data_IF_921878209929
#
_entry.id   IF_921878209929
#
_cell.length_a   1.000
_cell.length_b   1.000
_cell.length_c   1.000
_cell.angle_alpha   90.00
_cell.angle_beta   90.00
_cell.angle_gamma   90.00
#
_symmetry.space_group_name_H-M   'P 1'
#
loop_
_entity.id
_entity.type
_entity.pdbx_description
1 polymer ?
#
# COMPACT_ATOMS: atom_id res chain seq x y z
N UNK A 1 2.12 -5.96 15.43
CA UNK A 1 1.44 -7.19 15.14
C UNK A 1 -0.49 -6.60 14.88
N UNK A 2 -0.43 -6.92 14.00
CA UNK A 2 -1.92 -6.19 13.15
C UNK A 2 -3.08 -7.35 13.91
N UNK A 3 -4.33 -6.18 13.93
CA UNK A 3 -5.50 -7.62 14.21
C UNK A 3 -6.71 -6.36 13.61
N UNK A 4 -7.44 -6.62 12.49
CA UNK A 4 -8.58 -6.75 12.48
C UNK A 4 -9.69 -7.80 11.72
N UNK A 5 -9.99 -8.35 12.19
CA UNK A 5 -11.17 -9.55 11.57
C UNK A 5 -12.66 -8.64 11.01
N UNK A 6 -12.79 -9.13 10.37
CA UNK A 6 -14.27 -8.67 9.77
C UNK A 6 -15.70 -8.72 10.16
N UNK A 7 -16.27 -7.92 10.07
CA UNK A 7 -18.14 -8.15 10.20
C UNK A 7 -18.56 -8.96 8.80
N UNK A 8 -19.25 -10.21 9.02
CA UNK A 8 -20.11 -10.93 8.29
C UNK A 8 -21.61 -10.75 8.99
N UNK A 9 -22.43 -9.94 7.94
CA UNK A 9 -23.77 -9.71 7.88
C UNK A 9 -24.53 -9.44 6.69
N UNK A 10 -25.30 -9.58 5.83
CA UNK A 10 -26.11 -9.04 5.05
C UNK A 10 -26.10 -7.84 3.78
N UNK A 11 -26.23 -8.49 2.97
CA UNK A 11 -27.02 -7.62 1.57
C UNK A 11 -27.40 -6.31 1.59
N UNK A 12 -26.34 -5.63 0.72
CA UNK A 12 -26.89 -4.30 0.05
C UNK A 12 -25.78 -4.41 -1.00
N UNK A 13 -26.55 -4.46 -2.22
CA UNK A 13 -25.92 -3.83 -3.39
C UNK A 13 -24.89 -3.46 -3.85
N UNK A 14 -24.27 -4.32 -4.76
CA UNK A 14 -22.32 -3.51 -4.57
C UNK A 14 -22.80 -2.49 -6.22
N UNK A 15 -22.38 -1.38 -5.32
CA UNK A 15 -21.65 -0.27 -6.31
C UNK A 15 -20.89 -0.78 -7.37
N UNK A 16 -20.91 -0.32 -8.81
CA UNK A 16 -19.54 -1.15 -9.35
C UNK A 16 -18.85 0.01 -9.46
N UNK A 17 -18.81 1.18 -8.58
CA UNK A 17 -17.53 2.41 -8.84
C UNK A 17 -16.63 2.05 -7.30
N UNK A 18 -17.20 1.30 -6.78
CA UNK A 18 -16.32 0.75 -5.67
C UNK A 18 -15.01 -0.32 -6.25
N UNK A 19 -14.90 -1.00 -7.51
CA UNK A 19 -13.92 -1.90 -8.13
C UNK A 19 -13.17 -1.32 -8.83
N UNK A 20 -13.34 0.42 -9.12
CA UNK A 20 -12.53 0.84 -9.89
C UNK A 20 -11.24 0.66 -9.06
N UNK A 21 -9.42 0.38 -9.93
CA UNK A 21 -8.63 0.23 -9.37
C UNK A 21 -8.03 1.93 -9.31
N UNK A 22 -7.81 2.37 -8.04
CA UNK A 22 -7.46 4.10 -8.13
C UNK A 22 -6.34 4.62 -8.97
N UNK A 23 -5.89 3.40 -9.41
CA UNK A 23 -4.51 3.82 -10.51
C UNK A 23 -4.86 3.29 -11.57
N UNK A 24 -4.70 4.32 -13.24
CA UNK A 24 -4.86 3.23 -14.13
C UNK A 24 -3.67 2.64 -14.29
N UNK A 25 -3.62 1.73 -15.31
CA UNK A 25 -2.47 1.07 -15.92
C UNK A 25 -2.03 1.64 -16.63
N UNK A 26 -0.65 1.88 -16.89
CA UNK A 26 0.16 2.26 -17.71
C UNK A 26 0.38 2.11 -19.07
N UNK A 27 -0.24 0.92 -19.48
CA UNK A 27 0.10 0.58 -20.82
C UNK A 27 -1.36 0.58 -21.52
N UNK A 28 -1.80 1.03 -22.61
CA UNK A 28 -2.94 0.83 -22.88
C UNK A 28 -2.88 -0.52 -24.46
N UNK A 29 -3.59 -1.35 -24.71
CA UNK A 29 -2.97 -2.54 -25.48
C UNK A 29 -2.43 -2.31 -26.77
N UNK A 30 -1.60 -2.46 -27.29
CA UNK A 30 -1.22 -2.63 -28.55
C UNK A 30 -1.97 -3.67 -29.32
N UNK A 31 -2.17 -3.09 -30.34
CA UNK A 31 -2.95 -3.57 -31.71
C UNK A 31 -1.82 -4.51 -32.62
N UNK A 32 -2.33 -5.99 -32.86
CA UNK A 32 -1.67 -6.62 -33.83
C UNK A 32 -1.70 -6.33 -35.08
N UNK A 33 -0.99 -6.60 -35.72
CA UNK A 33 -0.76 -5.90 -37.29
C UNK A 33 -1.13 -6.81 -38.62
N UNK A 34 -2.21 -6.94 -39.43
CA UNK A 34 -2.90 -7.27 -39.61
C UNK A 34 -1.97 -8.06 -41.25
N UNK A 35 -2.46 -9.57 -41.50
CA UNK A 35 -1.45 -10.54 -42.11
C UNK A 35 -2.77 -11.41 -42.63
N UNK A 36 -3.43 -11.92 -43.83
CA UNK A 36 -3.70 -12.86 -44.26
C UNK A 36 -4.98 -14.13 -44.22
N UNK A 37 -5.86 -13.98 -44.77
CA UNK A 37 -7.42 -14.79 -45.53
C UNK A 37 -6.83 -15.97 -45.05
N UNK A 38 -8.03 -16.64 -44.19
CA UNK A 38 -8.82 -17.66 -44.57
C UNK A 38 -10.29 -17.15 -44.18
N UNK A 39 -10.51 -17.46 -45.55
CA UNK A 39 -12.39 -17.57 -45.57
C UNK A 39 -13.16 -19.10 -45.11
N UNK A 40 -13.32 -19.13 -43.68
CA UNK A 40 -14.26 -20.10 -43.64
C UNK A 40 -16.01 -19.48 -42.90
N UNK A 41 -17.23 -19.50 -43.19
CA UNK A 41 -17.93 -18.84 -42.83
C UNK A 41 -18.80 -19.81 -42.59
N UNK A 42 -18.81 -19.79 -40.81
CA UNK A 42 -19.38 -20.62 -40.26
C UNK A 42 -19.73 -20.29 -38.60
N UNK A 43 -20.63 -19.30 -38.19
CA UNK A 43 -21.71 -19.24 -37.14
C UNK A 43 -20.81 -17.87 -36.15
N UNK A 44 -22.01 -16.79 -36.14
CA UNK A 44 -21.64 -16.11 -35.10
C UNK A 44 -22.12 -16.22 -34.04
N UNK A 45 -21.56 -15.40 -32.76
CA UNK A 45 -21.73 -14.87 -31.29
C UNK A 45 -22.26 -15.97 -30.57
N UNK A 46 -21.02 -16.76 -29.80
CA UNK A 46 -21.32 -17.33 -28.41
C UNK A 46 -19.70 -17.64 -28.19
N UNK A 47 -18.85 -18.60 -28.63
CA UNK A 47 -17.67 -19.11 -28.22
C UNK A 47 -16.81 -18.01 -27.73
N UNK A 48 -16.27 -16.68 -28.38
CA UNK A 48 -15.67 -15.78 -27.82
C UNK A 48 -15.62 -15.10 -26.74
N UNK A 49 -16.86 -15.22 -26.33
CA UNK A 49 -16.92 -14.55 -24.67
C UNK A 49 -16.41 -15.37 -23.64
N UNK A 50 -16.80 -16.87 -23.87
CA UNK A 50 -16.58 -18.16 -23.32
C UNK A 50 -15.04 -17.87 -23.00
N UNK A 51 -14.12 -17.93 -24.08
CA UNK A 51 -12.95 -17.88 -24.19
C UNK A 51 -11.84 -16.64 -23.98
N UNK A 52 -12.85 -15.35 -24.01
CA UNK A 52 -12.30 -14.40 -22.96
C UNK A 52 -12.47 -14.57 -21.67
N UNK A 53 -13.51 -15.18 -21.18
CA UNK A 53 -13.86 -15.10 -19.53
C UNK A 53 -12.52 -16.21 -19.16
N UNK A 54 -12.25 -17.11 -20.15
CA UNK A 54 -11.53 -18.32 -19.45
C UNK A 54 -10.39 -17.80 -19.27
N UNK A 55 -9.51 -16.40 -20.58
CA UNK A 55 -8.60 -15.90 -20.59
C UNK A 55 -8.26 -15.02 -19.04
N UNK A 56 -9.73 -14.12 -19.05
CA UNK A 56 -9.78 -13.47 -17.75
C UNK A 56 -9.05 -14.24 -16.39
N UNK A 57 -9.39 -15.37 -16.51
CA UNK A 57 -9.66 -16.24 -15.36
C UNK A 57 -8.11 -16.54 -15.02
N UNK A 58 -7.48 -17.13 -16.14
CA UNK A 58 -6.28 -17.06 -16.23
C UNK A 58 -5.31 -16.01 -16.20
N UNK A 59 -5.42 -15.02 -16.06
CA UNK A 59 -4.59 -13.85 -16.14
C UNK A 59 -4.83 -13.56 -14.77
N UNK A 60 -6.13 -13.35 -14.13
CA UNK A 60 -6.55 -12.81 -12.81
C UNK A 60 -5.39 -14.18 -11.87
N UNK A 61 -5.73 -14.91 -11.95
CA UNK A 61 -5.02 -16.74 -11.30
C UNK A 61 -3.41 -16.27 -11.51
N UNK A 62 -2.73 -16.03 -12.23
CA UNK A 62 -1.27 -16.06 -12.36
C UNK A 62 -1.09 -14.46 -12.05
N UNK A 63 -2.04 -13.30 -11.61
CA UNK A 63 -1.80 -12.68 -10.86
C UNK A 63 -1.96 -12.49 -9.25
N UNK A 64 -2.83 -13.67 -8.89
CA UNK A 64 -2.63 -13.98 -7.63
C UNK A 64 -1.66 -14.65 -6.89
N UNK A 65 -1.78 -15.84 -7.90
CA UNK A 65 -0.42 -17.00 -7.52
C UNK A 65 0.72 -16.26 -7.08
N UNK A 66 1.11 -16.56 -5.69
CA UNK A 66 2.33 -16.44 -5.49
C UNK A 66 3.79 -17.19 -5.89
N UNK A 67 4.35 -16.67 -6.62
CA UNK A 67 5.99 -17.03 -6.63
C UNK A 67 6.55 -17.21 -5.84
N UNK A 68 7.13 -18.27 -5.36
CA UNK A 68 7.48 -18.45 -3.72
C UNK A 68 9.26 -18.57 -4.52
N UNK A 69 9.89 -18.37 -5.61
CA UNK A 69 10.88 -18.73 -6.36
C UNK A 69 11.62 -17.26 -6.72
N UNK A 70 10.53 -15.77 -6.82
CA UNK A 70 10.72 -15.40 -7.51
C UNK A 70 12.64 -14.04 -6.68
N UNK A 71 12.56 -14.99 -5.74
CA UNK A 71 13.92 -14.41 -5.29
C UNK A 71 15.20 -14.00 -6.00
N UNK A 72 15.61 -14.93 -6.52
CA UNK A 72 16.00 -15.33 -7.50
C UNK A 72 16.11 -14.82 -9.01
N UNK A 73 14.98 -14.44 -9.39
CA UNK A 73 14.31 -14.55 -10.57
C UNK A 73 14.30 -12.69 -11.06
N UNK A 74 14.80 -12.10 -11.74
CA UNK A 74 14.95 -10.73 -12.61
C UNK A 74 16.14 -9.75 -11.70
N UNK A 75 17.14 -10.01 -11.72
CA UNK A 75 17.94 -8.78 -11.81
C UNK A 75 17.83 -7.96 -13.35
N UNK A 76 17.19 -7.03 -13.72
CA UNK A 76 17.06 -6.46 -14.74
C UNK A 76 19.04 -6.04 -15.09
N UNK A 77 18.76 -6.49 -16.63
CA UNK A 77 20.45 -6.07 -17.05
C UNK A 77 21.09 -4.75 -16.93
N UNK A 78 22.05 -4.78 -16.42
CA UNK A 78 23.26 -3.36 -16.27
C UNK A 78 22.76 -2.51 -17.29
N UNK A 79 22.78 -2.90 -18.69
CA UNK A 79 22.62 -2.11 -19.55
C UNK A 79 20.76 -1.69 -19.27
N UNK A 80 20.12 -2.49 -19.35
CA UNK A 80 18.73 -2.11 -18.78
C UNK A 80 18.28 -0.88 -18.31
N UNK A 81 19.07 -1.08 -17.00
CA UNK A 81 18.90 -0.44 -15.51
C UNK A 81 19.33 0.84 -16.47
N UNK A 82 20.74 1.31 -16.86
CA UNK A 82 21.66 2.55 -17.06
C UNK A 82 20.72 2.88 -18.16
N UNK A 83 19.91 2.54 -18.98
CA UNK A 83 19.12 2.86 -20.20
C UNK A 83 18.34 4.06 -19.21
N UNK A 84 17.08 2.72 -18.41
CA UNK A 84 15.93 3.31 -17.67
C UNK A 84 16.67 4.51 -16.56
N UNK A 85 17.44 4.79 -16.15
CA UNK A 85 18.18 5.47 -14.78
C UNK A 85 18.11 6.74 -15.86
N UNK A 86 18.71 6.86 -16.77
CA UNK A 86 18.75 7.94 -17.97
C UNK A 86 17.29 8.07 -18.59
N UNK A 87 16.50 7.77 -18.42
CA UNK A 87 15.32 8.06 -19.16
C UNK A 87 14.84 8.51 -17.93
N UNK A 88 14.21 8.01 -16.67
CA UNK A 88 13.87 8.60 -15.73
C UNK A 88 14.59 10.09 -15.08
N UNK A 89 15.73 9.85 -15.22
CA UNK A 89 16.28 11.55 -14.99
C UNK A 89 16.06 12.63 -16.25
N UNK A 90 16.37 12.46 -17.50
CA UNK A 90 15.67 13.39 -18.72
C UNK A 90 13.92 13.60 -18.39
N UNK A 91 13.33 12.54 -18.14
CA UNK A 91 12.04 13.19 -17.48
C UNK A 91 11.76 13.50 -16.53
N UNK A 92 12.49 13.39 -15.64
CA UNK A 92 12.51 14.29 -14.39
C UNK A 92 12.92 15.67 -14.50
N UNK A 93 13.80 15.82 -15.63
CA UNK A 93 14.59 17.28 -15.26
C UNK A 93 13.34 18.13 -16.02
N UNK A 94 12.41 17.53 -17.20
CA UNK A 94 11.77 17.90 -17.85
C UNK A 94 10.27 18.54 -17.17
N UNK A 95 10.05 17.81 -16.03
CA UNK A 95 9.04 17.90 -15.46
C UNK A 95 9.28 18.83 -14.26
N UNK A 96 10.59 19.30 -13.84
CA UNK A 96 11.27 19.55 -12.65
C UNK A 96 11.26 21.62 -13.47
N UNK A 97 11.47 21.35 -14.63
CA UNK A 97 10.91 22.81 -15.43
C UNK A 97 9.64 23.28 -14.87
N UNK A 98 8.59 22.87 -15.14
CA UNK A 98 6.92 23.03 -14.99
C UNK A 98 6.40 22.61 -13.69
N UNK A 99 7.60 22.52 -12.88
CA UNK A 99 6.95 22.33 -11.54
C UNK A 99 7.57 23.66 -10.59
N UNK A 100 6.78 24.53 -9.34
CA UNK A 100 7.32 25.02 -8.54
C UNK A 100 9.13 24.30 -7.99
N UNK A 101 9.82 25.52 -7.72
CA UNK A 101 10.80 24.30 -7.04
C UNK A 101 10.66 24.60 -5.46
N UNK A 102 10.19 23.59 -5.23
CA UNK A 102 10.21 23.24 -3.21
C UNK A 102 11.21 23.64 -2.66
N UNK A 103 11.63 24.66 -2.49
CA UNK A 103 12.37 24.63 -1.51
C UNK A 103 12.10 24.26 -0.06
N UNK A 104 13.06 23.96 0.62
CA UNK A 104 12.92 23.37 2.09
C UNK A 104 12.04 24.23 2.61
N UNK A 105 11.01 24.28 3.32
CA UNK A 105 9.90 25.10 4.01
C UNK A 105 11.20 25.94 5.37
N UNK A 106 11.09 26.99 5.92
CA UNK A 106 12.07 27.64 6.34
C UNK A 106 11.05 27.52 7.87
N UNK A 107 11.48 27.06 8.89
CA UNK A 107 10.49 27.45 10.23
C UNK A 107 9.72 28.07 10.22
N UNK A 108 8.51 28.19 10.52
CA UNK A 108 7.44 29.16 11.09
C UNK A 108 8.07 30.04 11.93
N UNK A 109 8.07 31.56 11.84
CA UNK A 109 8.21 32.48 12.71
C UNK A 109 7.26 32.27 14.04
N UNK A 110 7.49 31.87 15.18
CA UNK A 110 6.43 31.96 16.25
C UNK A 110 6.20 33.70 16.85
N UNK A 111 7.28 34.07 16.85
CA UNK A 111 7.31 35.22 17.70
C UNK A 111 8.08 36.26 17.15
N UNK A 112 8.02 38.08 17.32
CA UNK A 112 8.52 38.81 16.83
C UNK A 112 9.72 38.81 17.99
N UNK A 113 9.06 38.99 19.30
CA UNK A 113 10.10 39.23 20.39
C UNK A 113 10.49 38.27 21.27
N UNK A 114 10.98 37.53 21.21
CA UNK A 114 11.82 35.86 21.26
C UNK A 114 12.35 36.14 23.06
N UNK A 115 12.83 37.37 23.30
CA UNK A 115 13.58 37.22 24.72
C UNK A 115 12.38 37.96 25.76
N UNK A 116 10.93 38.59 24.90
CA UNK A 116 9.90 38.54 25.98
C UNK A 116 9.38 36.95 26.04
N UNK A 117 8.60 36.84 25.37
CA UNK A 117 8.34 34.75 25.69
C UNK A 117 9.37 34.42 26.06
N UNK A 118 10.53 34.06 26.55
CA UNK A 118 11.23 33.06 27.16
C UNK A 118 11.29 34.27 28.63
N UNK A 119 11.24 35.02 28.87
CA UNK A 119 10.93 35.57 30.03
C UNK A 119 9.78 35.51 30.56
N UNK A 120 8.93 35.09 29.85
CA UNK A 120 7.22 34.63 30.16
C UNK A 120 7.24 33.88 31.55
N UNK A 121 6.25 33.73 32.02
CA UNK A 121 5.80 32.41 33.42
C UNK A 121 5.95 31.49 32.41
N UNK A 122 6.68 30.39 33.02
CA UNK A 122 7.00 29.07 33.12
C UNK A 122 5.75 28.51 33.64
N UNK A 123 5.19 26.96 32.47
CA UNK A 123 4.46 26.66 32.66
C UNK A 123 4.34 26.11 34.01
N UNK A 124 2.75 25.74 34.65
CA UNK A 124 2.77 25.66 36.09
C UNK A 124 3.18 24.29 36.51
N UNK A 125 3.93 24.21 38.27
CA UNK A 125 4.18 23.19 38.50
C UNK A 125 3.01 22.07 38.31
N UNK A 126 1.95 22.04 38.80
CA UNK A 126 0.45 21.78 39.06
C UNK A 126 0.12 20.70 37.55
N UNK A 127 0.84 21.34 36.33
CA UNK A 127 0.44 20.76 34.99
C UNK A 127 1.20 19.80 35.13
N UNK A 128 2.53 20.27 34.84
CA UNK A 128 3.46 19.15 34.77
C UNK A 128 3.62 18.10 35.56
N UNK A 129 2.95 17.94 37.16
CA UNK A 129 2.57 16.77 37.88
C UNK A 129 1.36 15.90 37.15
N UNK A 130 0.24 16.55 36.57
CA UNK A 130 -1.13 16.08 36.50
C UNK A 130 -0.08 15.27 35.27
N UNK A 131 0.20 15.71 34.04
CA UNK A 131 0.54 15.13 33.19
C UNK A 131 1.29 13.41 33.10
N UNK A 132 2.62 14.21 34.52
CA UNK A 132 3.00 12.59 34.70
C UNK A 132 2.08 11.96 35.01
N UNK A 133 1.57 12.06 35.86
CA UNK A 133 0.48 11.24 36.46
C UNK A 133 -0.63 10.51 35.68
N UNK A 134 -1.17 11.12 34.59
CA UNK A 134 -1.56 10.50 33.42
C UNK A 134 -1.03 9.63 32.68
N UNK A 135 0.69 9.89 32.64
CA UNK A 135 1.42 9.41 31.71
C UNK A 135 1.84 7.90 32.03
N UNK A 136 2.07 8.33 33.50
CA UNK A 136 1.83 6.81 34.48
C UNK A 136 0.75 6.07 34.69
N UNK A 137 -0.23 6.69 34.85
CA UNK A 137 -1.42 5.90 34.36
C UNK A 137 -1.72 5.04 33.53
N UNK A 138 -1.09 5.56 32.00
CA UNK A 138 -1.30 4.77 30.61
C UNK A 138 -0.40 4.40 30.52
N UNK A 139 0.79 4.06 30.88
CA UNK A 139 1.39 3.49 31.18
C UNK A 139 1.40 1.79 31.85
N UNK A 140 1.04 2.06 33.48
CA UNK A 140 0.67 1.14 33.98
C UNK A 140 -0.92 0.50 33.41
N UNK A 141 -2.02 1.24 32.75
CA UNK A 141 -2.90 0.46 31.52
C UNK A 141 -2.18 -0.50 30.66
N UNK A 142 -1.18 0.03 29.64
CA UNK A 142 -0.23 -1.09 29.12
C UNK A 142 -0.05 -2.34 29.14
N UNK A 143 0.61 -2.23 30.29
CA UNK A 143 0.72 -3.42 30.96
C UNK A 143 -0.30 -4.85 31.19
N UNK A 144 -1.69 -4.00 31.26
CA UNK A 144 -2.64 -4.91 30.93
C UNK A 144 -2.44 -5.39 29.60
N UNK A 145 -1.83 -5.36 28.86
CA UNK A 145 -2.04 -5.79 27.60
C UNK A 145 -1.08 -7.02 27.39
N UNK A 146 -1.37 -7.73 27.80
CA UNK A 146 -1.24 -9.55 28.41
C UNK A 146 -2.18 -10.65 27.85
N UNK A 147 -1.66 -11.94 27.73
CA UNK A 147 -2.80 -13.22 27.54
C UNK A 147 -3.06 -13.63 28.82
N UNK A 148 -3.35 -13.58 29.63
CA UNK A 148 -3.94 -14.18 30.74
C UNK A 148 -4.05 -15.96 30.45
N UNK A 149 -3.09 -16.32 31.06
CA UNK A 149 -2.83 -18.19 30.19
C UNK A 149 -4.02 -18.44 31.59
N UNK A 150 -5.16 -19.89 30.52
CA UNK A 150 -6.43 -20.60 30.85
C UNK A 150 -5.76 -21.88 31.10
N UNK A 151 -5.05 -22.60 30.12
CA UNK A 151 -4.79 -23.68 29.94
C UNK A 151 -3.29 -24.02 29.31
N UNK A 152 -2.97 -25.19 29.60
CA UNK A 152 -1.19 -25.39 29.33
C UNK A 152 -1.88 -25.63 27.58
N UNK A 153 -0.86 -25.00 27.14
CA UNK A 153 -0.54 -25.16 25.42
C UNK A 153 0.46 -26.33 24.95
N UNK A 154 0.95 -27.18 26.00
CA UNK A 154 2.10 -28.15 25.64
C UNK A 154 1.61 -29.20 26.39
N UNK A 155 1.37 -29.79 26.72
CA UNK A 155 1.15 -31.10 27.27
C UNK A 155 2.92 -32.05 27.55
N UNK A 156 3.15 -32.33 28.10
CA UNK A 156 4.06 -33.75 27.92
C UNK A 156 3.42 -35.35 28.26
N UNK A 157 3.93 -35.93 27.24
CA UNK A 157 3.13 -37.21 26.75
C UNK A 157 4.31 -38.57 27.88
N UNK A 158 3.91 -38.66 29.15
CA UNK A 158 4.75 -40.14 29.55
C UNK A 158 4.43 -40.89 29.23
N UNK A 159 5.09 -42.13 28.97
CA UNK A 159 4.98 -43.64 28.94
C UNK A 159 4.71 -44.03 30.37
N UNK A 160 3.58 -45.10 30.54
CA UNK A 160 3.97 -45.39 32.16
C UNK A 160 5.05 -46.43 32.32
#
# INVERSE_FOLDING_TARGET
>A
MGCCYSNEDENTSQDPDEIKPLIPHPNPISKPPNGTDWINPSVPSARTDEQAILTSILVKTAQNIIDVSAADSVVMEQHEYMDKAKQYSTKLTAVSTSLPQKKALALPSLTTQPHQVLASDLVSYSDIQQVSKIAAYAYSAISQIKVDAKEELVVQFAIP
#
